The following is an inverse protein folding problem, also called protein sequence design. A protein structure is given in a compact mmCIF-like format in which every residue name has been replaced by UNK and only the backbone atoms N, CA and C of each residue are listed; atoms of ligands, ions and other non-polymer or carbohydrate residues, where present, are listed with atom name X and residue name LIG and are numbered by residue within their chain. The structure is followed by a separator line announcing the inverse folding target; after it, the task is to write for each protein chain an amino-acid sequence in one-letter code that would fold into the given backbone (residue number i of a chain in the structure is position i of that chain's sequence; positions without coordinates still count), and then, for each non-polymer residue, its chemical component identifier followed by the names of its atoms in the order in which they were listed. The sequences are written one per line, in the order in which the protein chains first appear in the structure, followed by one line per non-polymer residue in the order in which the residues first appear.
data_IF_271484973435
#
_entry.id   IF_271484973435
#
_cell.length_a   1.000
_cell.length_b   1.000
_cell.length_c   1.000
_cell.angle_alpha   90.00
_cell.angle_beta   90.00
_cell.angle_gamma   90.00
#
_symmetry.space_group_name_H-M   'P 1'
#
loop_
_entity.id
_entity.type
_entity.pdbx_description
1 polymer ?
#
# COMPACT_ATOMS: atom_id res chain seq x y z
N UNK A 1 13.05 18.62 5.68
CA UNK A 1 13.63 19.60 4.85
C UNK A 1 12.48 20.52 4.17
N UNK A 2 12.84 19.79 3.35
CA UNK A 2 11.48 20.11 1.61
C UNK A 2 10.31 20.70 2.17
N UNK A 3 9.46 20.20 3.42
CA UNK A 3 8.63 20.62 3.20
C UNK A 3 8.32 22.37 4.78
N UNK A 4 9.76 22.01 5.26
CA UNK A 4 10.01 23.48 6.06
C UNK A 4 10.25 25.09 5.03
N UNK A 5 11.02 24.24 4.06
CA UNK A 5 11.46 25.20 3.32
C UNK A 5 10.55 25.56 2.07
N UNK A 6 9.22 24.97 2.32
CA UNK A 6 7.71 25.53 1.58
C UNK A 6 7.18 25.90 2.41
N UNK A 7 7.44 26.58 3.98
CA UNK A 7 6.46 26.20 5.07
C UNK A 7 5.41 25.65 5.14
N UNK A 8 5.62 24.34 4.78
CA UNK A 8 4.21 23.80 4.99
C UNK A 8 4.85 22.46 6.57
N UNK A 9 3.56 22.26 7.09
CA UNK A 9 3.48 21.55 8.48
C UNK A 9 4.06 20.58 8.39
N UNK A 10 4.67 20.03 9.46
CA UNK A 10 5.78 19.13 9.59
C UNK A 10 5.19 18.36 10.61
N UNK A 11 3.97 17.83 10.77
CA UNK A 11 3.14 17.47 11.60
C UNK A 11 2.81 15.63 11.32
N UNK A 12 2.85 14.50 11.99
CA UNK A 12 2.91 13.10 11.41
C UNK A 12 1.55 12.63 11.84
N UNK A 13 1.20 11.86 10.99
CA UNK A 13 0.27 11.22 11.07
C UNK A 13 0.19 10.10 12.01
N UNK A 14 -0.72 9.25 12.01
CA UNK A 14 -0.33 7.95 13.17
C UNK A 14 0.46 7.10 12.54
N UNK A 15 0.64 6.85 10.93
CA UNK A 15 1.89 5.92 10.75
C UNK A 15 3.34 6.65 10.70
N UNK A 16 3.08 8.01 11.20
CA UNK A 16 4.41 8.13 11.48
C UNK A 16 5.07 9.01 10.23
N UNK A 17 4.28 8.88 9.35
CA UNK A 17 4.59 9.56 7.75
C UNK A 17 4.30 11.17 8.02
N UNK A 18 4.59 12.36 7.43
CA UNK A 18 4.69 13.64 7.63
C UNK A 18 3.14 13.57 6.61
N UNK A 19 2.13 14.87 7.42
CA UNK A 19 1.16 14.93 6.85
C UNK A 19 0.59 16.31 6.50
N UNK A 20 1.56 17.07 5.45
CA UNK A 20 1.43 17.95 5.33
C UNK A 20 0.13 18.62 4.18
N UNK A 21 -0.76 20.08 5.13
CA UNK A 21 -2.01 20.35 3.97
C UNK A 21 -1.36 20.72 2.97
N UNK A 22 -1.76 20.00 1.49
CA UNK A 22 -1.21 19.89 0.06
C UNK A 22 -2.66 19.45 -0.81
N UNK A 23 -2.78 20.16 -1.82
CA UNK A 23 -3.88 20.78 -2.61
C UNK A 23 -4.76 18.98 -3.33
N UNK A 24 -3.37 18.42 -3.71
CA UNK A 24 -3.54 16.87 -4.56
C UNK A 24 -2.60 16.04 -4.47
N UNK A 25 -2.67 14.98 -5.27
CA UNK A 25 -1.98 13.52 -5.22
C UNK A 25 -0.65 14.11 -5.79
N UNK A 26 -0.27 15.05 -6.88
CA UNK A 26 0.69 15.26 -7.65
C UNK A 26 1.78 16.29 -7.16
N UNK A 27 1.15 17.19 -6.29
CA UNK A 27 1.63 18.02 -5.06
C UNK A 27 2.61 17.27 -4.02
N UNK A 28 1.81 15.85 -3.44
CA UNK A 28 2.40 15.26 -2.87
C UNK A 28 3.80 14.09 -3.35
N UNK A 29 3.37 13.78 -4.48
CA UNK A 29 4.17 13.32 -5.38
C UNK A 29 5.90 14.09 -5.44
N UNK A 30 5.67 15.20 -6.17
CA UNK A 30 7.03 16.32 -6.70
C UNK A 30 7.47 16.37 -4.90
N UNK A 31 6.99 16.40 -4.18
CA UNK A 31 7.47 16.55 -2.78
C UNK A 31 8.63 15.68 -2.46
N UNK A 32 8.01 14.69 -2.53
CA UNK A 32 8.18 13.22 -2.02
C UNK A 32 9.84 12.96 -3.34
N UNK A 33 9.38 13.09 -4.42
CA UNK A 33 10.52 12.74 -5.45
C UNK A 33 11.67 14.35 -5.54
N UNK A 34 11.54 15.20 -4.77
CA UNK A 34 12.08 16.74 -4.32
C UNK A 34 13.07 16.05 -3.15
N UNK A 35 12.77 15.26 -2.17
CA UNK A 35 13.18 15.09 -1.02
C UNK A 35 13.90 13.58 -1.45
N UNK A 36 13.44 12.55 -2.40
CA UNK A 36 14.63 11.83 -2.61
C UNK A 36 15.72 12.49 -3.24
N UNK A 37 15.83 13.13 -4.27
CA UNK A 37 16.55 13.62 -4.56
C UNK A 37 17.32 14.56 -3.83
N UNK A 38 16.76 15.45 -2.76
CA UNK A 38 17.95 15.89 -2.44
C UNK A 38 18.67 15.18 -1.27
N UNK A 39 18.17 13.85 -0.60
CA UNK A 39 18.65 12.67 0.00
C UNK A 39 20.01 12.00 -0.72
N UNK A 40 20.43 12.07 -1.93
CA UNK A 40 21.05 12.20 -2.56
C UNK A 40 20.81 10.56 -3.19
N UNK A 41 18.97 10.18 -3.26
CA UNK A 41 19.19 9.28 -4.25
C UNK A 41 18.27 9.34 -5.33
N UNK A 42 17.88 8.27 -6.57
CA UNK A 42 17.30 8.39 -7.39
C UNK A 42 16.13 7.31 -7.61
N UNK A 43 14.93 8.05 -7.62
CA UNK A 43 13.94 7.67 -7.56
C UNK A 43 13.71 6.39 -9.18
N UNK A 44 12.91 6.17 -8.86
CA UNK A 44 13.37 4.14 -9.85
C UNK A 44 13.95 3.84 -9.88
N UNK A 45 15.29 3.84 -9.01
CA UNK A 45 16.73 2.55 -8.79
C UNK A 45 16.73 2.54 -7.28
N UNK A 46 16.94 3.70 -6.46
CA UNK A 46 17.38 3.35 -5.07
C UNK A 46 15.69 3.77 -4.57
N UNK A 47 14.51 4.05 -4.39
CA UNK A 47 13.58 3.94 -4.16
C UNK A 47 12.87 4.78 -5.56
N UNK A 48 11.44 4.13 -4.86
CA UNK A 48 9.96 3.75 -6.22
C UNK A 48 9.17 4.38 -4.67
N UNK A 49 7.74 4.26 -5.69
CA UNK A 49 6.77 5.28 -4.65
C UNK A 49 5.78 4.01 -4.79
N UNK A 50 5.44 4.14 -4.10
CA UNK A 50 3.93 2.80 -3.82
C UNK A 50 2.76 3.70 -2.93
N UNK A 51 1.25 3.53 -3.57
CA UNK A 51 0.55 4.43 -3.23
C UNK A 51 -0.94 3.81 -2.56
N UNK A 52 -1.14 4.18 -0.98
CA UNK A 52 -2.44 3.45 -0.66
C UNK A 52 -3.63 4.53 -0.80
N UNK A 53 -4.52 4.15 -1.60
CA UNK A 53 -5.48 4.99 -2.19
C UNK A 53 -6.67 4.44 -1.41
N UNK A 54 -7.16 4.06 -1.06
CA UNK A 54 -8.57 3.81 0.08
C UNK A 54 -9.75 4.41 -0.57
N UNK A 55 -9.30 3.92 -1.81
CA UNK A 55 -10.36 4.24 -3.21
C UNK A 55 -12.06 4.43 -2.23
N UNK A 56 -12.07 3.14 -1.26
CA UNK A 56 -13.53 2.81 -1.03
C UNK A 56 -14.06 4.25 -0.61
N UNK A 57 -13.41 5.07 0.36
CA UNK A 57 -13.04 6.23 1.48
C UNK A 57 -13.92 7.53 0.33
N UNK A 58 -13.91 7.70 -1.60
CA UNK A 58 -14.79 8.55 -2.01
C UNK A 58 -15.47 8.03 -3.25
N UNK A 59 -15.46 6.58 -3.40
CA UNK A 59 -16.35 5.99 -3.94
C UNK A 59 -18.18 6.56 -3.56
N UNK A 60 -19.06 6.80 -4.61
CA UNK A 60 -20.19 6.71 -4.34
C UNK A 60 -20.84 5.92 -5.26
N UNK A 61 -21.39 4.58 -4.27
CA UNK A 61 -22.14 3.80 -5.02
C UNK A 61 -22.99 3.97 -6.09
N UNK A 62 -23.76 4.84 -5.53
CA UNK A 62 -25.47 5.55 -6.20
C UNK A 62 -24.68 5.78 -7.84
N UNK A 63 -24.24 6.95 -7.71
CA UNK A 63 -23.88 7.05 -8.75
C UNK A 63 -22.56 6.53 -9.67
N UNK A 64 -22.12 5.36 -9.06
CA UNK A 64 -21.00 4.60 -9.32
C UNK A 64 -19.61 5.51 -10.26
N UNK A 65 -19.38 6.43 -9.18
CA UNK A 65 -18.30 7.39 -9.32
C UNK A 65 -17.67 7.83 -8.30
N UNK A 66 -16.33 7.94 -8.51
CA UNK A 66 -14.79 8.66 -7.47
C UNK A 66 -15.11 9.83 -7.38
N UNK A 67 -15.28 10.62 -5.90
CA UNK A 67 -15.03 12.21 -6.61
C UNK A 67 -13.72 12.09 -5.53
N UNK A 68 -12.79 12.65 -6.68
CA UNK A 68 -11.11 12.39 -5.65
C UNK A 68 -10.78 13.97 -6.33
N UNK A 69 -10.33 14.83 -5.02
CA UNK A 69 -9.87 16.18 -5.19
C UNK A 69 -10.79 16.88 -5.87
N UNK A 70 -12.59 16.64 -5.45
CA UNK A 70 -13.31 17.72 -5.95
C UNK A 70 -13.73 17.24 -7.18
N UNK A 71 -12.79 16.56 -7.84
CA UNK A 71 -13.55 15.81 -9.21
C UNK A 71 -14.26 14.42 -9.23
N UNK A 72 -15.34 14.76 -10.22
CA UNK A 72 -15.71 13.45 -10.52
C UNK A 72 -15.02 12.23 -11.44
N UNK A 73 -14.93 11.44 -11.49
CA UNK A 73 -13.91 10.22 -12.10
C UNK A 73 -14.86 9.22 -12.25
N UNK A 74 -15.13 8.38 -13.74
CA UNK A 74 -15.73 6.80 -13.67
C UNK A 74 -14.73 6.35 -13.78
N UNK A 75 -14.98 5.11 -13.20
CA UNK A 75 -13.49 4.06 -13.39
C UNK A 75 -12.64 4.13 -14.31
N UNK A 76 -12.80 4.15 -15.41
CA UNK A 76 -12.10 4.42 -16.99
C UNK A 76 -11.46 5.58 -16.64
N UNK A 77 -11.73 7.04 -16.29
CA UNK A 77 -11.05 7.90 -16.03
C UNK A 77 -9.92 7.53 -14.64
N UNK A 78 -10.57 7.30 -13.68
CA UNK A 78 -9.80 7.02 -12.42
C UNK A 78 -8.60 6.29 -12.68
N UNK A 79 -8.88 4.93 -13.33
CA UNK A 79 -7.42 4.06 -13.86
C UNK A 79 -6.54 4.93 -15.14
N UNK A 80 -7.31 6.14 -15.79
CA UNK A 80 -6.19 6.78 -16.77
C UNK A 80 -5.47 7.60 -15.92
N UNK A 81 -5.92 8.15 -14.63
CA UNK A 81 -5.32 9.26 -13.74
C UNK A 81 -4.66 8.60 -13.00
N UNK A 82 -4.72 7.16 -12.64
CA UNK A 82 -3.75 6.55 -12.01
C UNK A 82 -2.33 5.90 -13.07
N UNK A 83 -2.62 5.31 -14.05
CA UNK A 83 -1.82 5.52 -15.49
C UNK A 83 -0.82 6.46 -15.47
N UNK A 84 -1.45 7.67 -15.53
CA UNK A 84 -0.16 9.04 -15.76
C UNK A 84 0.25 9.43 -14.40
N UNK A 85 0.36 9.17 -13.30
CA UNK A 85 0.96 8.87 -12.37
C UNK A 85 2.01 7.62 -12.28
N UNK A 86 1.69 6.66 -12.39
CA UNK A 86 2.48 5.64 -12.90
C UNK A 86 3.54 6.05 -13.65
N UNK A 87 3.32 6.23 -14.92
CA UNK A 87 4.05 6.78 -15.91
C UNK A 87 5.49 7.63 -15.44
N UNK A 88 4.71 9.13 -14.20
CA UNK A 88 5.39 9.99 -14.31
C UNK A 88 5.95 9.70 -12.84
N UNK A 89 5.88 8.99 -12.00
CA UNK A 89 6.46 9.01 -10.91
C UNK A 89 6.84 7.64 -10.26
N UNK A 90 7.03 6.47 -11.42
CA UNK A 90 7.70 5.50 -11.12
C UNK A 90 7.21 4.89 -9.78
N UNK A 91 6.06 5.05 -10.03
CA UNK A 91 4.80 4.24 -9.17
C UNK A 91 5.08 3.05 -9.43
N UNK A 92 5.63 1.80 -7.89
CA UNK A 92 5.54 0.32 -8.66
C UNK A 92 4.44 -0.81 -7.68
N UNK A 93 3.28 0.35 -7.11
CA UNK A 93 2.68 -0.59 -6.47
C UNK A 93 1.02 0.68 -6.11
N UNK A 94 0.11 0.10 -6.46
CA UNK A 94 -1.01 0.87 -6.14
C UNK A 94 -1.88 -0.27 -4.81
N UNK A 95 -2.35 0.14 -3.52
CA UNK A 95 -3.29 -0.42 -2.30
C UNK A 95 -4.46 -0.08 -2.90
N UNK A 96 -5.81 -0.54 -2.62
CA UNK A 96 -7.15 -0.66 -2.99
C UNK A 96 -7.14 0.69 -3.92
N UNK A 97 -6.47 1.22 -5.02
CA UNK A 97 -6.89 1.63 -6.08
C UNK A 97 -8.70 1.47 -6.56
N UNK A 98 -9.04 0.87 -6.46
CA UNK A 98 -11.08 0.81 -6.73
C UNK A 98 -11.48 0.58 -5.68
N UNK A 99 -12.46 0.95 -5.11
CA UNK A 99 -13.66 0.58 -4.31
C UNK A 99 -13.75 -1.05 -4.00
N UNK A 100 -13.97 -1.16 -2.72
CA UNK A 100 -13.80 -2.50 -2.77
C UNK A 100 -15.02 -3.83 -3.06
N UNK A 101 -15.62 -3.07 -3.19
CA UNK A 101 -17.39 -3.98 -4.21
C UNK A 101 -17.21 -3.49 -5.83
N UNK A 102 -16.47 -2.73 -6.40
CA UNK A 102 -16.17 -2.50 -7.74
C UNK A 102 -15.24 -3.00 -8.36
N UNK A 103 -15.62 -4.71 -8.56
CA UNK A 103 -15.27 -5.31 -9.29
C UNK A 103 -14.94 -5.26 -10.63
N UNK A 104 -15.93 -4.78 -11.34
CA UNK A 104 -15.64 -4.15 -12.48
C UNK A 104 -14.48 -3.15 -12.85
N UNK A 105 -14.26 -2.20 -12.08
CA UNK A 105 -13.11 -1.60 -11.54
C UNK A 105 -11.59 -2.07 -11.56
N UNK A 106 -11.66 -2.72 -10.47
CA UNK A 106 -10.71 -3.79 -10.27
C UNK A 106 -10.44 -4.40 -11.69
N UNK A 107 -11.08 -5.18 -12.17
CA UNK A 107 -10.92 -5.95 -13.14
C UNK A 107 -9.95 -4.83 -14.47
N UNK A 108 -11.05 -3.40 -14.47
CA UNK A 108 -10.14 -2.75 -15.73
C UNK A 108 -9.10 -2.50 -15.15
N UNK A 109 -8.78 -1.83 -13.96
CA UNK A 109 -7.16 -1.77 -12.84
C UNK A 109 -6.32 -2.82 -13.25
N UNK A 110 -6.59 -4.10 -13.38
CA UNK A 110 -6.01 -5.19 -13.19
C UNK A 110 -5.52 -5.14 -15.00
N UNK A 111 -6.24 -5.09 -15.64
CA UNK A 111 -5.90 -5.33 -16.89
C UNK A 111 -4.86 -4.13 -17.75
N UNK A 112 -4.98 -3.28 -17.12
CA UNK A 112 -4.73 -1.91 -17.72
C UNK A 112 -2.94 -1.41 -16.99
N UNK A 113 -2.77 -2.31 -15.61
CA UNK A 113 -1.62 -1.40 -14.85
C UNK A 113 -0.80 -2.76 -13.91
N UNK A 114 -0.89 -4.01 -15.32
CA UNK A 114 -0.51 -5.67 -14.81
C UNK A 114 0.73 -5.55 -14.14
N UNK A 115 1.24 -4.37 -14.98
CA UNK A 115 2.70 -4.22 -15.05
C UNK A 115 3.52 -3.76 -13.92
N UNK A 116 2.57 -3.20 -13.06
CA UNK A 116 3.22 -2.71 -11.50
C UNK A 116 1.91 -4.05 -10.59
N UNK A 117 2.55 -3.62 -9.50
CA UNK A 117 1.84 -4.20 -8.10
C UNK A 117 0.53 -4.02 -7.74
N UNK A 118 -0.93 -4.46 -7.66
CA UNK A 118 -2.02 -4.00 -7.24
C UNK A 118 -2.33 -4.63 -6.23
N UNK A 119 -2.30 -4.32 -4.79
CA UNK A 119 -2.70 -4.61 -3.73
C UNK A 119 -4.03 -4.46 -2.88
N UNK A 120 -4.62 -5.66 -2.54
CA UNK A 120 -6.06 -5.46 -2.63
C UNK A 120 -5.11 -6.04 -0.66
N UNK A 121 -6.08 -4.65 0.14
CA UNK A 121 -6.17 -4.54 1.31
C UNK A 121 -7.96 -4.93 1.95
N UNK A 122 -8.60 -3.58 1.73
CA UNK A 122 -10.33 -3.86 1.89
C UNK A 122 -10.85 -4.49 0.82
N UNK A 123 -10.28 -5.20 0.21
CA UNK A 123 -10.86 -6.22 -1.37
C UNK A 123 -10.42 -7.62 -0.48
N UNK A 124 -9.71 -7.63 0.49
CA UNK A 124 -9.76 -9.09 0.60
C UNK A 124 -9.23 -9.57 2.11
N UNK A 125 -9.22 -8.33 3.03
CA UNK A 125 -9.05 -8.45 4.35
C UNK A 125 -8.62 -9.81 4.85
N UNK A 126 -7.39 -9.80 4.43
CA UNK A 126 -6.67 -11.15 4.61
C UNK A 126 -7.31 -12.29 4.57
N UNK A 127 -8.74 -12.35 3.81
CA UNK A 127 -9.89 -13.47 4.08
C UNK A 127 -9.83 -14.36 2.76
N UNK A 128 -9.07 -16.12 3.02
CA UNK A 128 -8.99 -16.80 1.98
C UNK A 128 -10.19 -17.37 1.01
N UNK A 129 -11.32 -16.80 1.25
CA UNK A 129 -12.64 -17.06 0.63
C UNK A 129 -12.88 -15.80 -0.29
N UNK A 130 -12.41 -14.35 0.04
CA UNK A 130 -12.33 -12.77 -0.92
C UNK A 130 -11.14 -13.45 -1.27
N UNK A 131 -9.78 -14.07 -1.30
CA UNK A 131 -9.03 -14.20 -2.16
C UNK A 131 -9.24 -14.68 -2.85
N UNK A 132 -10.00 -15.84 -2.81
CA UNK A 132 -10.12 -16.76 -3.83
C UNK A 132 -10.88 -16.47 -5.03
N UNK A 133 -11.84 -15.54 -4.63
CA UNK A 133 -13.13 -14.68 -5.41
C UNK A 133 -11.88 -13.60 -6.46
N UNK A 134 -11.46 -13.12 -6.06
CA UNK A 134 -10.61 -12.45 -6.39
C UNK A 134 -9.45 -12.93 -7.50
N UNK A 135 -8.90 -14.46 -7.19
CA UNK A 135 -8.19 -15.00 -8.02
C UNK A 135 -9.22 -15.35 -8.96
N UNK A 136 -10.29 -16.02 -9.36
CA UNK A 136 -11.38 -16.70 -9.94
C UNK A 136 -11.81 -15.32 -11.23
N UNK A 137 -11.91 -14.36 -10.29
CA UNK A 137 -11.74 -12.91 -11.27
C UNK A 137 -10.95 -12.66 -12.22
N UNK A 138 -9.40 -12.79 -12.07
CA UNK A 138 -7.94 -12.29 -11.81
C UNK A 138 -8.25 -10.64 -11.69
N UNK A 139 -8.63 -10.52 -11.03
CA UNK A 139 -8.41 -8.98 -9.69
C UNK A 139 -7.02 -8.84 -8.90
N UNK A 140 -6.67 -7.53 -9.11
CA UNK A 140 -5.35 -7.72 -8.24
C UNK A 140 -4.04 -8.47 -9.16
N UNK A 141 -2.84 -8.44 -8.19
CA UNK A 141 -1.99 -9.10 -8.43
C UNK A 141 -1.05 -9.48 -6.95
N UNK A 142 -1.48 -8.84 -6.03
CA UNK A 142 -1.19 -9.23 -4.34
C UNK A 142 -2.34 -8.77 -2.95
N UNK A 143 -2.13 -9.35 -1.80
CA UNK A 143 -2.67 -9.30 -0.78
C UNK A 143 -1.77 -8.41 0.33
N UNK A 144 -2.30 -7.44 0.95
CA UNK A 144 -1.99 -7.23 2.43
C UNK A 144 -2.65 -8.23 2.98
N UNK A 145 -1.31 -8.53 4.51
CA UNK A 145 -1.75 -9.35 5.08
C UNK A 145 -1.96 -8.90 7.01
N UNK A 146 -2.99 -8.50 7.30
CA UNK A 146 -2.96 -8.49 8.37
C UNK A 146 -3.87 -9.16 9.72
N UNK A 147 -3.08 -9.95 10.84
CA UNK A 147 -2.92 -11.26 11.38
C UNK A 147 -4.39 -10.56 11.85
N UNK A 148 -4.82 -9.59 12.61
CA UNK A 148 -5.86 -9.34 13.15
C UNK A 148 -7.14 -8.93 12.64
N UNK A 149 -7.02 -9.00 11.18
CA UNK A 149 -7.99 -8.79 10.03
C UNK A 149 -9.26 -10.29 10.45
N UNK A 150 -8.20 -11.44 9.94
CA UNK A 150 -8.98 -12.68 10.36
C UNK A 150 -8.64 -13.53 10.84
N UNK A 151 -7.65 -13.23 12.37
CA UNK A 151 -7.83 -13.23 13.58
C UNK A 151 -7.39 -14.56 14.35
N UNK A 152 -6.76 -15.63 13.34
CA UNK A 152 -5.81 -16.45 13.68
C UNK A 152 -4.67 -16.73 13.07
N UNK A 153 -3.77 -17.02 13.65
CA UNK A 153 -2.05 -17.56 12.70
C UNK A 153 -2.23 -18.25 11.65
N UNK A 154 -3.44 -19.57 11.96
CA UNK A 154 -3.95 -20.61 10.77
C UNK A 154 -4.17 -20.20 9.53
N UNK A 155 -5.19 -19.12 10.08
CA UNK A 155 -6.20 -18.90 8.58
C UNK A 155 -5.13 -17.80 7.89
N UNK A 156 -4.80 -17.12 8.29
CA UNK A 156 -3.09 -16.19 8.32
C UNK A 156 -2.03 -17.32 7.10
N UNK A 157 -2.26 -18.42 7.49
CA UNK A 157 -0.96 -19.25 7.09
C UNK A 157 -1.72 -19.60 5.77
N UNK A 158 -2.70 -19.90 5.72
CA UNK A 158 -3.67 -20.80 4.53
C UNK A 158 -4.05 -19.51 3.17
N UNK A 159 -3.96 -18.27 3.89
CA UNK A 159 -4.43 -17.46 3.21
C UNK A 159 -3.15 -16.88 2.11
N UNK A 160 -2.40 -16.88 2.98
CA UNK A 160 -0.44 -17.32 2.35
C UNK A 160 -0.48 -17.69 1.36
N UNK A 161 -0.82 -19.23 1.83
CA UNK A 161 -0.60 -20.37 0.80
C UNK A 161 -1.26 -20.20 -0.24
N UNK A 162 -2.11 -19.60 -0.40
CA UNK A 162 -3.49 -19.65 -1.46
C UNK A 162 -3.04 -17.76 -2.60
N UNK A 163 -2.54 -16.91 -1.98
CA UNK A 163 -1.88 -16.36 -2.54
C UNK A 163 -0.45 -16.56 -3.41
N UNK A 164 0.88 -17.17 -2.41
CA UNK A 164 1.18 -17.79 -3.48
C UNK A 164 1.24 -19.06 -4.30
N UNK A 165 -0.11 -20.36 -4.16
CA UNK A 165 0.00 -21.28 -5.17
C UNK A 165 -0.89 -20.31 -6.55
N UNK A 166 -1.07 -19.14 -5.93
CA UNK A 166 -1.57 -18.68 -7.31
C UNK A 166 -0.77 -17.05 -7.67
N UNK A 167 0.47 -17.02 -7.58
CA UNK A 167 1.45 -15.84 -7.52
C UNK A 167 0.99 -14.55 -7.75
N UNK A 168 0.55 -14.67 -6.67
CA UNK A 168 -0.07 -13.15 -5.52
C UNK A 168 0.81 -13.27 -4.81
N UNK A 169 1.64 -11.82 -4.99
CA UNK A 169 2.21 -11.33 -3.74
C UNK A 169 1.69 -11.16 -2.32
N UNK A 170 2.26 -11.22 -1.24
CA UNK A 170 2.21 -10.90 0.24
C UNK A 170 2.71 -9.43 0.73
N UNK A 171 2.42 -9.01 1.50
CA UNK A 171 2.90 -7.82 2.38
C UNK A 171 2.03 -7.26 3.25
N UNK A 172 3.05 -8.47 4.87
CA UNK A 172 2.50 -8.16 5.87
C UNK A 172 2.11 -7.03 5.99
N UNK A 173 1.71 -6.40 7.02
CA UNK A 173 1.11 -5.07 7.40
C UNK A 173 1.23 -5.11 9.06
N UNK A 174 1.27 -3.73 9.32
CA UNK A 174 0.73 -3.07 10.81
C UNK A 174 -0.43 -2.68 10.47
N UNK A 175 -0.88 -2.19 11.21
CA UNK A 175 -2.35 -1.07 11.78
C UNK A 175 -2.33 -0.01 11.76
N UNK A 176 -3.36 1.38 11.46
CA UNK A 176 -3.28 2.45 11.96
C UNK A 176 -2.84 3.10 13.79
N UNK A 177 -3.71 2.17 14.06
CA UNK A 177 -4.04 1.97 15.89
C UNK A 177 -2.58 0.91 15.86
N UNK A 178 -1.19 0.53 16.17
CA UNK A 178 -0.34 0.24 16.39
C UNK A 178 0.60 0.20 18.00
N UNK A 179 0.32 -0.92 18.18
CA UNK A 179 1.55 -1.17 19.55
C UNK A 179 3.45 -1.68 19.11
N UNK A 180 4.07 -1.67 19.86
CA UNK A 180 5.66 -2.12 19.82
C UNK A 180 5.71 -3.27 19.65
N UNK A 181 4.98 -3.87 19.72
CA UNK A 181 4.77 -5.50 19.51
C UNK A 181 5.51 -5.39 18.43
N UNK A 182 6.76 -6.08 17.85
CA UNK A 182 7.51 -6.32 16.45
C UNK A 182 6.71 -7.83 15.74
N UNK A 183 5.94 -9.26 16.66
CA UNK A 183 6.01 -10.17 15.84
C UNK A 183 5.96 -10.03 14.25
N UNK A 184 5.55 -8.84 13.84
CA UNK A 184 5.11 -9.10 12.34
C UNK A 184 6.77 -8.63 11.10
N UNK A 185 7.75 -8.10 11.96
CA UNK A 185 8.87 -8.63 11.43
C UNK A 185 9.57 -9.68 11.34
N UNK A 186 9.04 -10.60 12.65
CA UNK A 186 9.52 -12.02 12.38
C UNK A 186 9.12 -12.82 11.12
N UNK A 187 7.31 -12.40 11.53
CA UNK A 187 6.43 -13.10 10.62
C UNK A 187 7.02 -12.65 8.75
N UNK A 188 7.20 -11.72 8.62
CA UNK A 188 7.79 -11.16 7.38
C UNK A 188 9.18 -12.46 7.20
N UNK A 189 9.71 -12.35 7.90
CA UNK A 189 11.43 -12.82 7.33
C UNK A 189 11.23 -13.95 7.85
N UNK A 190 10.21 -14.75 8.65
CA UNK A 190 10.44 -16.40 9.09
C UNK A 190 9.49 -16.88 8.14
N UNK A 191 8.45 -16.52 7.14
CA UNK A 191 7.87 -16.47 5.98
C UNK A 191 8.06 -16.24 4.98
N UNK A 192 9.68 -16.04 4.69
CA UNK A 192 10.16 -15.30 3.58
C UNK A 192 8.88 -14.53 2.57
N UNK A 193 8.35 -13.66 3.26
CA UNK A 193 7.18 -12.40 2.49
C UNK A 193 7.64 -11.66 1.27
N UNK A 194 9.21 -11.19 1.71
CA UNK A 194 9.65 -10.55 1.02
C UNK A 194 9.39 -8.96 0.92
N UNK A 195 8.21 -8.66 1.51
CA UNK A 195 7.86 -7.00 1.58
C UNK A 195 7.22 -7.13 3.16
N UNK A 196 6.99 -5.66 3.67
CA UNK A 196 6.68 -5.54 4.84
C UNK A 196 5.92 -3.81 5.15
N UNK A 197 4.20 -3.58 4.63
CA UNK A 197 4.09 -2.16 5.16
C UNK A 197 4.20 -1.74 7.10
N UNK A 198 5.07 -1.13 7.49
CA UNK A 198 5.17 -0.62 8.90
C UNK A 198 5.54 0.67 9.24
N UNK A 199 4.77 1.68 8.27
CA UNK A 199 5.00 3.23 8.75
C UNK A 199 6.04 3.74 8.71
N UNK A 200 6.30 4.98 8.44
CA UNK A 200 7.53 5.77 8.37
C UNK A 200 8.76 5.37 9.78
N UNK A 201 10.03 6.02 9.46
CA UNK A 201 10.66 6.13 10.41
C UNK A 201 10.88 6.74 11.75
N UNK A 202 9.63 7.47 12.25
CA UNK A 202 9.01 7.81 13.49
C UNK A 202 7.98 7.20 13.98
N UNK A 203 7.74 6.96 16.02
CA UNK A 203 6.81 6.92 16.43
C UNK A 203 7.78 5.44 17.17
N UNK A 204 7.49 5.00 18.09
CA UNK A 204 7.87 3.84 18.67
C UNK A 204 7.57 2.46 18.37
N UNK A 205 6.09 2.57 18.16
CA UNK A 205 5.62 1.16 17.62
C UNK A 205 6.36 1.22 16.23
N UNK A 206 6.80 1.82 15.47
CA UNK A 206 7.02 1.91 14.12
C UNK A 206 8.46 1.50 14.21
N UNK A 207 9.37 1.86 14.47
CA UNK A 207 10.80 2.10 14.69
C UNK A 207 10.90 0.60 15.24
N UNK A 208 10.00 -0.19 16.48
CA UNK A 208 10.43 -1.25 16.92
C UNK A 208 10.62 -2.42 15.33
N UNK A 209 9.23 -2.62 15.06
CA UNK A 209 9.76 -3.58 13.99
C UNK A 209 10.90 -3.01 13.02
N UNK A 210 11.44 -1.79 12.29
CA UNK A 210 12.19 -2.17 11.68
C UNK A 210 13.77 -2.45 12.70
N UNK A 211 13.93 -1.81 14.33
CA UNK A 211 14.95 -2.33 14.98
C UNK A 211 15.17 -4.23 15.03
N UNK A 212 13.54 -4.84 15.08
CA UNK A 212 13.93 -5.98 14.56
C UNK A 212 13.98 -6.62 13.48
N UNK A 213 13.83 -5.82 12.38
CA UNK A 213 14.95 -6.46 11.03
C UNK A 213 16.37 -6.50 11.19
N UNK A 214 16.57 -5.47 12.04
CA UNK A 214 18.40 -5.07 11.80
C UNK A 214 18.73 -6.22 12.87
N UNK A 215 18.12 -6.71 13.87
CA UNK A 215 18.55 -7.75 15.00
C UNK A 215 18.47 -8.77 14.00
N UNK A 216 17.01 -9.30 12.96
CA UNK A 216 17.22 -10.31 12.71
C UNK A 216 18.58 -10.55 11.98
N UNK A 217 18.41 -8.94 11.07
CA UNK A 217 19.67 -9.21 10.16
C UNK A 217 21.04 -9.86 10.81
N UNK A 218 21.20 -9.18 12.09
CA UNK A 218 22.34 -9.49 12.46
C UNK A 218 22.76 -11.02 12.88
N UNK A 219 21.57 -11.87 13.44
CA UNK A 219 21.32 -13.41 13.61
C UNK A 219 21.55 -14.38 12.28
N UNK A 220 21.05 -13.97 11.37
CA UNK A 220 21.51 -14.93 9.80
C UNK A 220 22.60 -14.69 9.12
N UNK A 221 23.52 -12.93 9.57
CA UNK A 221 24.38 -12.98 8.84
C UNK A 221 25.70 -14.04 9.52
#
# INVERSE_FOLDING_TARGET
NVLKERNLLCGVGDEGGFAPQINDAKEALELIKEAITKSGYELGKDINIALDVAASEFYNEEEDIYLLEGVKYTKEELVSYYQSLVDKYHIISIEDGMAEEDYEGWKLLTSKLSNIQLVGDDLFVTNKKLLQKGIDMHIANAILIKLNQIGTVTETLETIKLARDNNYKTIISHRSGETEDNYISDFAVGLNLGQIKTGSMSRGERLSKYNRLLRIEEQIK
#
